data_IF_642629622167
#
_entry.id   IF_642629622167
#
_cell.length_a   1.000
_cell.length_b   1.000
_cell.length_c   1.000
_cell.angle_alpha   90.00
_cell.angle_beta   90.00
_cell.angle_gamma   90.00
#
_symmetry.space_group_name_H-M   'P 1'
#
loop_
_entity.id
_entity.type
_entity.pdbx_description
1 polymer ?
#
# COMPACT_ATOMS: atom_id res chain seq x y z
N UNK A 1 7.92 -17.72 1.71
CA UNK A 1 9.48 -16.75 1.77
C UNK A 1 9.73 -16.37 0.31
N UNK A 2 10.26 -17.24 -0.76
CA UNK A 2 10.72 -17.22 -2.13
C UNK A 2 9.88 -16.67 -2.58
N UNK A 3 8.20 -16.70 -3.08
CA UNK A 3 7.56 -15.59 -3.66
C UNK A 3 7.70 -14.33 -3.13
N UNK A 4 7.67 -14.05 -2.16
CA UNK A 4 8.22 -12.52 -1.73
C UNK A 4 9.32 -12.35 -1.48
N UNK A 5 10.79 -12.72 -1.69
CA UNK A 5 11.84 -12.47 -2.03
C UNK A 5 12.18 -11.95 -3.19
N UNK A 6 11.35 -12.99 -4.40
CA UNK A 6 11.05 -12.77 -5.38
C UNK A 6 10.19 -11.22 -6.01
N UNK A 7 9.41 -11.04 -5.51
CA UNK A 7 8.69 -9.88 -5.89
C UNK A 7 9.18 -8.72 -5.33
N UNK A 8 10.14 -8.51 -4.44
CA UNK A 8 10.68 -7.55 -3.39
C UNK A 8 12.17 -7.54 -4.80
N UNK A 9 12.86 -8.47 -4.84
CA UNK A 9 13.57 -8.44 -5.95
C UNK A 9 13.56 -7.47 -7.54
N UNK A 10 12.20 -8.18 -7.86
CA UNK A 10 11.60 -8.05 -9.55
C UNK A 10 11.28 -6.44 -9.87
N UNK A 11 10.40 -5.81 -8.19
CA UNK A 11 10.60 -4.52 -7.84
C UNK A 11 11.61 -3.64 -8.27
N UNK A 12 12.86 -4.01 -7.60
CA UNK A 12 14.14 -3.20 -7.61
C UNK A 12 14.75 -3.48 -9.05
N UNK A 13 15.06 -4.34 -9.46
CA UNK A 13 15.50 -4.50 -10.79
C UNK A 13 14.98 -4.26 -12.45
N UNK A 14 13.46 -4.07 -12.34
CA UNK A 14 13.07 -3.79 -12.94
C UNK A 14 13.09 -2.24 -13.41
N UNK A 15 12.98 -1.29 -12.19
CA UNK A 15 13.28 0.13 -12.68
C UNK A 15 14.84 0.24 -12.54
N UNK A 16 15.69 -0.19 -12.01
CA UNK A 16 17.11 -0.19 -12.27
C UNK A 16 17.35 -0.39 -13.93
N UNK A 17 16.85 -1.39 -14.46
CA UNK A 17 16.97 -2.05 -15.74
C UNK A 17 16.47 -0.57 -16.70
N UNK A 18 15.17 0.16 -16.52
CA UNK A 18 14.35 1.19 -17.22
C UNK A 18 15.63 2.41 -17.33
N UNK A 19 15.91 2.77 -16.43
CA UNK A 19 17.12 4.02 -15.64
C UNK A 19 18.64 3.74 -16.53
N UNK A 20 19.21 2.34 -16.60
CA UNK A 20 20.56 2.03 -17.23
C UNK A 20 20.10 1.91 -18.79
N UNK A 21 19.14 1.72 -19.69
CA UNK A 21 18.89 1.65 -20.97
C UNK A 21 18.22 3.04 -21.64
N UNK A 22 17.78 3.70 -20.28
CA UNK A 22 17.59 4.86 -21.73
C UNK A 22 17.46 5.78 -20.53
N UNK A 23 17.62 6.98 -21.44
CA UNK A 23 17.55 8.46 -20.30
C UNK A 23 16.30 9.61 -20.11
N UNK A 24 16.35 10.55 -19.98
CA UNK A 24 15.65 11.71 -20.03
C UNK A 24 14.07 11.16 -20.46
N UNK A 25 13.61 11.83 -21.84
CA UNK A 25 12.40 11.93 -21.91
C UNK A 25 11.58 10.10 -21.79
N UNK A 26 12.35 9.49 -22.31
CA UNK A 26 12.14 8.23 -22.60
C UNK A 26 12.12 6.96 -21.49
N UNK A 27 12.89 7.16 -20.89
CA UNK A 27 12.82 6.83 -19.85
C UNK A 27 11.93 7.50 -18.56
N UNK A 28 11.32 8.54 -18.68
CA UNK A 28 10.29 8.71 -17.92
C UNK A 28 8.93 8.16 -18.63
N UNK A 29 9.14 8.21 -19.74
CA UNK A 29 7.90 7.38 -20.52
C UNK A 29 7.53 5.88 -20.00
N UNK A 30 8.49 5.26 -20.14
CA UNK A 30 8.68 3.95 -20.20
C UNK A 30 8.20 3.86 -18.54
N UNK A 31 8.96 4.50 -17.77
CA UNK A 31 8.43 4.27 -16.17
C UNK A 31 6.78 4.79 -15.88
N UNK A 32 6.40 6.02 -16.54
CA UNK A 32 5.02 5.82 -16.28
C UNK A 32 3.96 5.20 -16.92
N UNK A 33 4.37 4.65 -17.63
CA UNK A 33 3.48 2.77 -18.72
C UNK A 33 3.99 2.03 -17.71
N UNK A 34 5.23 1.92 -17.22
CA UNK A 34 5.24 0.59 -15.91
C UNK A 34 4.42 0.73 -15.08
N UNK A 35 4.42 2.10 -14.40
CA UNK A 35 3.54 2.77 -13.30
C UNK A 35 2.11 2.78 -13.35
N UNK A 36 1.76 2.74 -14.59
CA UNK A 36 -0.11 2.37 -14.58
C UNK A 36 -0.08 1.19 -14.90
N UNK A 37 0.44 0.42 -15.82
CA UNK A 37 0.67 -1.46 -15.44
C UNK A 37 -0.10 -1.62 -14.04
N UNK A 38 1.41 -1.10 -12.78
CA UNK A 38 1.15 -1.67 -11.63
C UNK A 38 -0.04 -0.89 -11.30
N UNK A 39 -0.99 0.23 -11.36
CA UNK A 39 -1.60 0.73 -10.24
C UNK A 39 -2.85 -0.03 -10.84
N UNK A 40 -3.18 -0.57 -12.18
CA UNK A 40 -3.99 -1.41 -12.50
C UNK A 40 -4.52 -2.64 -11.94
N UNK A 41 -3.08 -3.45 -12.07
CA UNK A 41 -2.79 -4.85 -11.97
C UNK A 41 -3.31 -5.01 -10.54
N UNK A 42 -3.32 -4.59 -9.21
CA UNK A 42 -4.41 -5.26 -7.86
C UNK A 42 -6.02 -5.07 -8.53
N UNK A 43 -6.12 -4.17 -9.15
CA UNK A 43 -7.33 -4.16 -9.50
C UNK A 43 -8.35 -5.18 -10.39
N UNK A 44 -7.04 -6.13 -11.47
CA UNK A 44 -7.65 -7.29 -12.63
C UNK A 44 -6.78 -8.65 -11.53
N UNK A 45 -5.80 -8.27 -10.30
CA UNK A 45 -5.75 -10.07 -10.30
C UNK A 45 -6.62 -10.17 -9.08
N UNK A 46 -7.31 -9.99 -8.49
CA UNK A 46 -8.86 -10.53 -7.49
C UNK A 46 -9.72 -10.95 -8.47
N UNK A 47 -10.14 -9.72 -9.68
CA UNK A 47 -11.24 -10.84 -10.95
C UNK A 47 -10.82 -11.86 -11.58
N UNK A 48 -9.32 -11.65 -12.20
CA UNK A 48 -9.22 -12.37 -12.44
C UNK A 48 -8.98 -14.20 -12.20
N UNK A 49 -8.36 -13.76 -10.71
CA UNK A 49 -8.11 -14.65 -9.82
C UNK A 49 -9.54 -15.64 -9.21
N UNK A 50 -10.51 -14.75 -9.39
CA UNK A 50 -11.61 -15.39 -8.90
C UNK A 50 -12.43 -16.09 -10.01
N UNK A 51 -11.96 -15.62 -11.72
CA UNK A 51 -12.57 -16.73 -12.92
C UNK A 51 -11.85 -17.20 -13.13
N UNK A 52 -10.37 -17.23 -12.49
CA UNK A 52 -9.91 -18.20 -12.56
C UNK A 52 -10.29 -19.94 -11.75
N UNK A 53 -10.99 -19.76 -10.56
CA UNK A 53 -11.52 -20.51 -10.08
C UNK A 53 -12.77 -21.23 -10.21
N UNK A 54 -13.85 -20.82 -11.35
CA UNK A 54 -14.34 -21.58 -12.27
C UNK A 54 -14.16 -22.74 -13.04
N UNK A 55 -12.86 -22.50 -13.23
CA UNK A 55 -11.76 -24.06 -13.50
C UNK A 55 -11.73 -25.03 -12.82
N UNK A 56 -11.73 -24.97 -11.68
CA UNK A 56 -11.77 -25.70 -11.01
C UNK A 56 -10.60 -25.13 -9.33
N UNK A 57 -10.19 -25.90 -8.62
CA UNK A 57 -9.94 -25.55 -7.46
C UNK A 57 -8.49 -24.43 -7.24
N UNK A 58 -8.04 -23.81 -6.54
CA UNK A 58 -6.85 -22.88 -6.25
C UNK A 58 -5.81 -22.79 -6.89
N UNK A 59 -5.61 -24.27 -7.05
CA UNK A 59 -4.53 -24.65 -8.01
C UNK A 59 -4.10 -24.52 -9.65
N UNK A 60 -5.11 -24.05 -9.98
CA UNK A 60 -5.26 -23.42 -11.35
C UNK A 60 -4.90 -22.07 -11.58
N UNK A 61 -5.33 -21.68 -10.60
CA UNK A 61 -4.41 -19.86 -10.10
C UNK A 61 -2.58 -19.88 -9.79
N UNK A 62 -2.54 -20.98 -9.24
CA UNK A 62 -0.93 -21.21 -8.95
C UNK A 62 -0.56 -21.69 -10.71
N UNK A 63 -0.79 -22.73 -11.24
CA UNK A 63 -0.44 -23.22 -12.13
C UNK A 63 -0.45 -22.17 -13.22
N UNK A 64 -1.32 -21.18 -13.41
CA UNK A 64 -1.37 -19.59 -14.07
C UNK A 64 -0.14 -19.17 -14.38
N UNK A 65 -0.03 -18.62 -13.06
CA UNK A 65 0.85 -18.48 -12.35
C UNK A 65 2.39 -18.84 -12.84
N UNK A 66 2.44 -19.99 -12.81
CA UNK A 66 3.62 -20.55 -13.18
C UNK A 66 3.84 -20.71 -14.49
N UNK A 67 2.67 -21.09 -15.34
CA UNK A 67 3.08 -20.88 -16.82
C UNK A 67 3.03 -19.16 -17.28
N UNK A 68 2.71 -18.19 -16.59
CA UNK A 68 3.33 -16.60 -16.96
C UNK A 68 4.38 -16.54 -16.39
N UNK A 69 4.74 -17.07 -15.39
CA UNK A 69 6.47 -17.20 -15.10
C UNK A 69 7.57 -17.37 -16.32
N UNK A 70 7.01 -18.85 -16.63
CA UNK A 70 7.23 -19.36 -17.46
C UNK A 70 7.92 -18.84 -18.56
N UNK A 71 6.67 -17.83 -19.21
CA UNK A 71 6.60 -17.26 -20.12
C UNK A 71 7.78 -15.98 -19.94
N UNK A 72 7.61 -15.22 -19.31
CA UNK A 72 8.38 -14.14 -18.69
C UNK A 72 9.55 -14.75 -18.72
N UNK A 73 9.96 -16.06 -18.42
CA UNK A 73 11.90 -16.39 -18.38
C UNK A 73 12.23 -16.34 -19.79
N UNK A 74 11.28 -16.85 -20.75
CA UNK A 74 11.70 -16.82 -21.74
C UNK A 74 11.97 -15.82 -22.52
N UNK A 75 11.08 -14.54 -22.41
CA UNK A 75 10.98 -13.51 -22.61
C UNK A 75 12.54 -12.68 -22.25
N UNK A 76 12.73 -12.48 -20.88
CA UNK A 76 13.74 -11.78 -20.27
C UNK A 76 15.09 -12.44 -20.33
N UNK A 77 15.03 -14.07 -21.14
CA UNK A 77 16.53 -14.96 -21.46
C UNK A 77 17.03 -13.74 -22.16
N UNK A 78 15.94 -13.40 -23.23
CA UNK A 78 16.35 -12.27 -24.40
C UNK A 78 16.94 -11.27 -24.24
N UNK A 79 16.57 -10.58 -22.99
CA UNK A 79 17.50 -8.98 -22.35
C UNK A 79 18.90 -9.50 -22.86
N UNK A 80 19.78 -8.38 -23.06
CA UNK A 80 20.86 -8.33 -22.94
C UNK A 80 21.39 -7.45 -21.96
N UNK A 81 22.70 -7.98 -21.33
CA UNK A 81 23.19 -7.10 -19.67
C UNK A 81 22.92 -5.87 -19.39
N UNK A 82 22.62 -4.98 -18.92
CA UNK A 82 21.83 -3.84 -18.81
C UNK A 82 23.26 -3.00 -18.28
N UNK A 83 23.83 -3.60 -17.83
CA UNK A 83 24.92 -3.23 -16.72
C UNK A 83 26.03 -2.99 -17.45
N UNK A 84 26.76 -2.22 -18.04
CA UNK A 84 28.38 -2.19 -18.20
C UNK A 84 29.47 -2.16 -17.06
N UNK A 85 30.78 -3.41 -17.42
CA UNK A 85 31.59 -3.51 -16.66
C UNK A 85 31.99 -2.09 -15.50
N UNK A 86 32.02 -0.88 -16.32
CA UNK A 86 32.39 0.24 -16.07
C UNK A 86 31.38 0.67 -14.96
N UNK A 87 29.97 0.36 -15.02
CA UNK A 87 29.16 1.56 -14.20
C UNK A 87 28.71 0.78 -12.74
N UNK A 88 29.63 -0.86 -12.68
CA UNK A 88 29.87 -1.83 -10.98
C UNK A 88 30.14 -0.99 -10.31
N UNK A 89 29.51 -0.24 -9.30
CA UNK A 89 29.68 -0.16 -7.95
C UNK A 89 29.79 -1.18 -6.83
N UNK A 90 31.27 -1.05 -6.56
CA UNK A 90 31.54 -2.27 -5.39
C UNK A 90 30.67 -2.32 -4.04
N UNK A 91 29.97 -3.27 -3.90
CA UNK A 91 29.28 -3.67 -2.56
C UNK A 91 29.71 -3.31 -1.84
N UNK A 92 29.45 -2.07 -0.94
CA UNK A 92 30.47 -1.66 0.10
C UNK A 92 29.20 -2.30 1.61
N UNK A 93 29.12 -3.42 1.87
CA UNK A 93 28.07 -4.00 3.23
C UNK A 93 28.34 -3.13 4.30
N UNK A 94 29.40 -2.58 4.69
CA UNK A 94 30.03 -1.99 6.03
C UNK A 94 29.31 -0.05 5.82
N UNK A 95 28.91 0.20 4.93
CA UNK A 95 28.72 1.26 4.68
C UNK A 95 26.78 1.06 4.86
N UNK A 96 26.36 0.27 3.65
CA UNK A 96 25.09 0.04 3.80
C UNK A 96 24.29 -0.18 5.08
N UNK A 97 24.78 -0.83 6.09
CA UNK A 97 24.71 -1.34 7.43
C UNK A 97 24.75 0.19 8.29
N UNK A 98 26.05 1.34 8.08
CA UNK A 98 26.00 1.87 8.67
C UNK A 98 25.10 3.12 8.19
N UNK A 99 24.72 2.90 7.41
CA UNK A 99 23.40 4.24 6.78
C UNK A 99 22.58 3.83 7.77
N UNK A 100 21.57 2.31 7.28
CA UNK A 100 20.77 1.64 8.01
C UNK A 100 20.21 1.61 9.73
N UNK A 101 22.41 1.94 10.60
CA UNK A 101 21.81 2.36 11.43
C UNK A 101 21.76 3.73 11.96
N UNK A 102 22.29 4.68 11.42
CA UNK A 102 22.39 5.95 11.16
C UNK A 102 20.53 6.35 11.41
N UNK A 103 19.85 5.81 10.01
CA UNK A 103 18.16 6.14 10.15
C UNK A 103 17.71 5.49 10.58
N UNK A 104 17.73 4.32 11.38
CA UNK A 104 17.14 3.82 12.23
C UNK A 104 17.40 4.06 13.68
N UNK A 105 18.36 5.47 14.25
CA UNK A 105 18.26 5.66 15.31
C UNK A 105 17.77 6.96 15.47
N UNK A 106 16.92 7.65 14.20
CA UNK A 106 16.69 8.40 14.03
C UNK A 106 15.06 8.11 14.59
N UNK A 107 14.27 9.27 15.16
CA UNK A 107 13.25 9.29 15.74
C UNK A 107 12.20 9.75 14.91
N UNK A 108 12.81 10.95 14.01
CA UNK A 108 12.01 11.52 12.91
C UNK A 108 11.89 9.82 12.07
N UNK A 109 12.90 9.51 11.87
CA UNK A 109 12.18 8.09 10.68
C UNK A 109 10.92 7.39 11.42
N UNK A 110 11.40 6.79 12.54
CA UNK A 110 10.58 6.16 13.34
C UNK A 110 8.72 6.79 13.72
N UNK A 111 9.11 8.07 13.53
CA UNK A 111 7.44 8.95 13.72
C UNK A 111 7.20 8.96 12.09
N UNK A 112 7.69 9.48 10.86
CA UNK A 112 7.37 9.19 9.69
C UNK A 112 6.81 7.72 9.47
N UNK A 113 7.22 6.57 9.54
CA UNK A 113 7.50 5.43 9.18
C UNK A 113 6.37 4.78 10.05
N UNK A 114 5.79 5.07 10.90
CA UNK A 114 4.98 4.48 12.14
C UNK A 114 3.77 4.99 11.37
N UNK A 115 3.23 6.51 11.68
CA UNK A 115 2.21 7.48 10.99
C UNK A 115 2.05 6.37 10.04
N UNK A 116 2.77 6.72 8.48
CA UNK A 116 2.38 5.90 7.51
C UNK A 116 2.09 4.71 7.95
N UNK A 117 2.90 3.57 8.40
CA UNK A 117 2.36 2.37 8.53
C UNK A 117 1.32 2.58 8.87
N UNK A 118 0.38 3.20 10.29
CA UNK A 118 -0.48 3.06 10.40
C UNK A 118 -1.85 3.22 9.61
N UNK A 119 -1.29 4.66 8.93
CA UNK A 119 -2.36 5.54 7.98
C UNK A 119 -3.17 4.16 6.89
N UNK A 120 -1.66 3.77 6.48
CA UNK A 120 -1.91 2.67 5.40
C UNK A 120 -2.71 1.36 5.93
N UNK A 121 -2.56 1.10 7.24
CA UNK A 121 -3.17 -0.26 7.91
C UNK A 121 -4.65 -0.03 7.97
N UNK A 122 -4.50 1.64 8.22
CA UNK A 122 -6.84 1.40 8.07
C UNK A 122 -7.76 0.86 6.74
N UNK A 123 -6.94 1.08 5.65
CA UNK A 123 -7.65 0.01 4.40
C UNK A 123 -6.94 -1.04 3.93
N UNK A 124 -5.59 -1.10 5.04
CA UNK A 124 -5.39 -2.70 4.53
C UNK A 124 -6.16 -4.03 5.14
N UNK A 125 -6.28 -3.15 6.06
CA UNK A 125 -7.06 -4.09 6.52
C UNK A 125 -8.41 -5.19 6.03
N UNK A 126 -8.99 -4.44 4.85
CA UNK A 126 -9.67 -5.00 4.17
C UNK A 126 -9.61 -5.55 3.16
N UNK A 127 -8.47 -5.09 2.22
CA UNK A 127 -7.63 -5.76 1.55
C UNK A 127 -6.75 -6.68 2.04
N UNK A 128 -6.46 -7.03 3.11
CA UNK A 128 -5.85 -8.69 3.81
C UNK A 128 -7.08 -9.64 4.11
N UNK A 129 -8.24 -9.29 4.18
CA UNK A 129 -9.12 -9.60 5.31
C UNK A 129 -10.58 -9.94 3.90
N UNK A 130 -9.70 -9.68 2.36
CA UNK A 130 -10.59 -9.53 1.14
C UNK A 130 -11.63 -11.08 1.36
N UNK A 131 -11.40 -11.77 1.70
CA UNK A 131 -11.85 -13.26 1.02
C UNK A 131 -12.97 -13.32 2.11
N UNK A 132 -12.27 -13.02 3.75
CA UNK A 132 -13.28 -13.46 4.51
C UNK A 132 -14.66 -12.56 4.55
N UNK A 133 -13.96 -11.01 4.79
CA UNK A 133 -14.86 -9.63 4.01
C UNK A 133 -15.81 -10.11 3.08
N UNK A 134 -15.52 -10.73 2.05
CA UNK A 134 -16.71 -10.52 0.72
C UNK A 134 -17.26 -12.20 1.33
N UNK A 135 -16.91 -13.71 1.12
CA UNK A 135 -17.58 -14.57 1.03
C UNK A 135 -18.31 -14.59 2.56
N UNK A 136 -17.64 -14.24 3.91
CA UNK A 136 -18.38 -14.76 5.28
C UNK A 136 -19.19 -13.78 5.84
N UNK A 137 -18.85 -12.42 5.12
CA UNK A 137 -19.46 -11.44 5.94
C UNK A 137 -20.35 -10.40 5.15
N UNK A 138 -20.02 -10.49 3.90
CA UNK A 138 -21.18 -9.85 2.84
C UNK A 138 -21.93 -11.31 2.19
N UNK A 139 -21.61 -12.55 2.71
CA UNK A 139 -22.07 -13.82 2.10
C UNK A 139 -22.31 -13.56 0.34
N UNK A 140 -21.62 -13.36 -0.27
CA UNK A 140 -21.22 -13.56 -1.86
C UNK A 140 -20.33 -14.05 -2.09
N UNK A 141 -20.54 -14.43 -3.61
CA UNK A 141 -19.41 -15.84 -4.17
C UNK A 141 -17.74 -15.24 -4.68
N UNK A 142 -16.98 -16.28 -4.64
CA UNK A 142 -16.15 -16.02 -5.42
C UNK A 142 -15.67 -14.85 -6.70
N UNK A 143 -16.82 -14.88 -6.72
CA UNK A 143 -16.74 -13.75 -8.55
C UNK A 143 -16.95 -12.90 -7.61
N UNK A 144 -17.85 -12.37 -6.56
CA UNK A 144 -17.86 -10.90 -6.58
C UNK A 144 -16.82 -10.11 -5.88
N UNK A 145 -15.36 -10.48 -5.61
CA UNK A 145 -14.29 -9.81 -5.08
C UNK A 145 -14.29 -8.56 -6.03
N UNK A 146 -14.87 -8.48 -6.87
CA UNK A 146 -15.02 -7.14 -7.70
C UNK A 146 -15.78 -5.98 -6.76
N UNK A 147 -17.20 -6.16 -5.99
CA UNK A 147 -17.76 -5.70 -5.01
C UNK A 147 -16.87 -4.95 -3.97
N UNK A 148 -15.66 -5.49 -3.52
CA UNK A 148 -15.03 -4.68 -2.82
C UNK A 148 -13.97 -3.70 -3.45
N UNK A 149 -13.05 -4.76 -3.88
CA UNK A 149 -12.01 -4.32 -4.95
C UNK A 149 -12.56 -3.05 -5.45
N UNK A 150 -13.28 -2.65 -6.89
CA UNK A 150 -13.41 -1.74 -7.61
C UNK A 150 -13.34 -0.42 -6.64
N UNK A 151 -14.47 0.08 -6.08
CA UNK A 151 -14.63 1.24 -5.22
C UNK A 151 -13.22 1.36 -4.37
N UNK A 152 -12.93 0.46 -3.68
CA UNK A 152 -11.62 0.62 -3.02
C UNK A 152 -10.62 1.33 -4.33
N UNK A 153 -10.55 0.70 -5.03
CA UNK A 153 -9.51 1.52 -6.14
C UNK A 153 -9.82 3.13 -6.51
N UNK A 154 -10.73 2.79 -7.27
CA UNK A 154 -11.68 3.96 -7.62
C UNK A 154 -11.09 5.22 -6.27
N UNK A 155 -11.49 4.25 -5.28
CA UNK A 155 -11.14 5.71 -4.25
C UNK A 155 -9.33 6.16 -3.93
N UNK A 156 -8.74 4.79 -3.82
CA UNK A 156 -6.55 5.36 -3.75
C UNK A 156 -6.79 5.67 -5.29
N UNK A 157 -7.15 6.10 -6.65
CA UNK A 157 -6.78 6.47 -7.76
C UNK A 157 -7.20 7.86 -7.66
N UNK A 158 -8.24 8.16 -7.31
CA UNK A 158 -9.17 9.45 -6.85
C UNK A 158 -8.45 10.36 -6.31
N UNK A 159 -7.70 9.30 -4.67
CA UNK A 159 -7.36 10.20 -3.81
C UNK A 159 -6.19 10.90 -4.48
N UNK A 160 -5.19 10.03 -4.93
CA UNK A 160 -3.82 10.18 -5.72
C UNK A 160 -4.20 10.97 -6.56
N UNK A 161 -5.01 10.90 -7.63
CA UNK A 161 -4.88 12.31 -8.91
C UNK A 161 -4.91 13.79 -7.74
N UNK A 162 -5.48 13.66 -7.22
CA UNK A 162 -5.93 14.87 -6.68
C UNK A 162 -4.18 15.12 -5.44
N UNK A 163 -4.12 14.10 -5.03
CA UNK A 163 -2.80 15.28 -4.29
C UNK A 163 -1.83 15.48 -5.41
N UNK A 164 -1.93 14.76 -7.05
CA UNK A 164 -0.85 15.22 -7.72
C UNK A 164 -1.53 16.52 -8.17
N UNK A 165 -2.60 16.68 -8.52
CA UNK A 165 -3.31 18.20 -8.88
C UNK A 165 -3.26 19.32 -8.11
N UNK A 166 -3.27 19.26 -6.85
CA UNK A 166 -3.61 20.05 -5.85
C UNK A 166 -2.46 20.68 -5.19
N UNK A 167 -2.60 22.40 -5.36
CA UNK A 167 -1.59 23.16 -4.92
C UNK A 167 -1.63 23.77 -3.42
N UNK A 168 -1.86 22.51 -2.60
CA UNK A 168 -1.77 22.60 -1.10
C UNK A 168 -0.05 21.81 -0.60
N UNK A 169 0.40 23.00 0.38
CA UNK A 169 1.56 22.31 1.20
C UNK A 169 1.54 20.45 1.40
N UNK A 170 2.35 20.17 1.08
CA UNK A 170 2.37 18.62 1.40
C UNK A 170 2.24 18.37 3.04
N UNK A 171 2.67 18.94 3.90
CA UNK A 171 2.35 18.55 5.36
C UNK A 171 1.14 18.74 5.56
N UNK A 172 0.61 20.09 4.91
CA UNK A 172 -1.33 20.30 5.43
C UNK A 172 -1.88 19.30 4.41
N UNK A 173 -1.43 18.36 3.51
CA UNK A 173 -2.12 17.84 2.40
C UNK A 173 -1.99 16.28 3.74
N UNK A 174 -1.31 15.87 4.27
CA UNK A 174 -0.66 14.71 4.98
C UNK A 174 -1.75 15.10 6.18
N UNK A 175 -2.05 15.91 6.81
CA UNK A 175 -2.82 16.31 8.16
C UNK A 175 -4.66 16.16 7.52
N UNK A 176 -4.63 16.80 6.29
CA UNK A 176 -6.48 16.47 5.46
C UNK A 176 -6.47 15.09 5.55
N UNK A 177 -5.44 14.12 4.79
CA UNK A 177 -5.33 12.75 5.28
C UNK A 177 -5.51 11.61 6.10
N UNK A 178 -5.41 12.33 7.17
CA UNK A 178 -5.20 11.51 8.26
C UNK A 178 -6.52 11.48 9.17
N UNK A 179 -6.57 13.19 8.72
CA UNK A 179 -8.21 13.50 9.81
C UNK A 179 -9.18 13.61 9.17
N UNK A 180 -9.07 12.97 7.87
CA UNK A 180 -10.13 12.73 7.04
C UNK A 180 -10.36 11.35 7.08
N UNK A 181 -9.11 10.00 7.08
CA UNK A 181 -9.14 8.82 7.59
C UNK A 181 -9.73 8.38 8.67
N UNK A 182 -9.92 9.32 10.01
CA UNK A 182 -10.59 9.18 11.33
C UNK A 182 -12.00 9.70 10.72
N UNK A 183 -11.96 10.77 10.19
CA UNK A 183 -13.58 10.71 9.72
C UNK A 183 -14.45 9.92 8.86
N UNK A 184 -13.46 9.24 8.05
CA UNK A 184 -14.25 8.38 7.23
C UNK A 184 -14.29 7.20 7.47
N UNK A 185 -13.54 6.87 8.48
CA UNK A 185 -13.58 5.42 9.47
C UNK A 185 -15.06 5.52 10.15
N UNK A 186 -14.96 6.55 11.21
CA UNK A 186 -16.49 7.09 11.80
C UNK A 186 -17.72 6.89 10.64
N UNK A 187 -17.54 7.45 9.59
CA UNK A 187 -18.85 7.86 8.75
C UNK A 187 -18.80 5.92 7.88
N UNK A 188 -17.78 5.02 8.08
CA UNK A 188 -17.61 3.40 7.54
C UNK A 188 -18.89 2.66 8.62
N UNK A 189 -18.21 3.05 10.07
CA UNK A 189 -18.86 2.73 11.42
C UNK A 189 -19.96 3.11 11.87
N UNK A 190 -20.62 3.95 10.90
CA UNK A 190 -21.87 4.81 11.16
C UNK A 190 -22.51 4.21 9.80
N UNK A 191 -22.49 4.14 8.68
CA UNK A 191 -22.91 2.98 7.55
C UNK A 191 -23.26 1.43 7.69
N UNK A 192 -21.87 1.04 8.55
CA UNK A 192 -22.01 -0.32 9.10
C UNK A 192 -23.21 -0.80 10.21
N UNK A 193 -23.03 0.25 11.10
CA UNK A 193 -23.68 0.21 12.18
C UNK A 193 -25.97 0.58 12.19
N UNK A 194 -25.84 0.83 11.15
CA UNK A 194 -27.41 0.74 10.57
C UNK A 194 -27.55 0.85 9.47
N UNK A 195 -26.91 -0.14 8.81
CA UNK A 195 -27.14 -1.11 7.61
C UNK A 195 -27.64 -2.54 8.03
N UNK A 196 -28.66 -3.55 7.54
CA UNK A 196 -29.16 -4.72 8.24
C UNK A 196 -28.17 -5.30 8.01
N UNK A 197 -27.87 -6.30 8.56
CA UNK A 197 -26.66 -7.50 7.61
C UNK A 197 -27.11 -8.01 6.56
N UNK A 198 -25.82 -7.87 5.62
CA UNK A 198 -25.90 -8.55 4.33
C UNK A 198 -26.57 -9.74 4.29
N UNK A 199 -27.33 -10.58 3.30
CA UNK A 199 -27.69 -11.41 3.07
C UNK A 199 -27.05 -12.42 1.80
N UNK A 200 -26.26 -11.65 1.48
CA UNK A 200 -25.66 -12.28 -0.10
C UNK A 200 -26.31 -11.73 -1.48
N UNK A 201 -27.52 -10.48 -1.33
CA UNK A 201 -28.36 -10.28 -2.53
C UNK A 201 -26.75 -8.49 -2.61
N UNK A 202 -26.73 -8.22 -3.74
CA UNK A 202 -26.59 -7.13 -4.26
C UNK A 202 -27.47 -5.76 -3.89
N UNK A 203 -27.06 -4.87 -2.88
CA UNK A 203 -28.14 -4.04 -1.83
C UNK A 203 -27.69 -3.65 -1.53
N UNK A 204 -28.71 -2.38 -0.96
CA UNK A 204 -28.20 -1.58 0.51
C UNK A 204 -27.10 -2.23 1.47
N UNK A 205 -27.01 -3.08 2.11
CA UNK A 205 -26.56 -3.71 2.83
C UNK A 205 -25.06 -3.52 2.64
N UNK A 206 -24.71 -4.22 1.40
CA UNK A 206 -23.55 -4.47 0.77
C UNK A 206 -22.78 -3.00 0.32
N UNK A 207 -23.77 -2.63 -0.35
CA UNK A 207 -22.81 -1.38 -0.48
C UNK A 207 -22.91 -0.20 0.94
N UNK A 208 -23.53 -0.07 1.79
CA UNK A 208 -23.36 0.72 3.02
C UNK A 208 -21.76 0.18 3.67
N UNK A 209 -21.69 -1.40 3.56
CA UNK A 209 -20.16 -2.18 3.90
C UNK A 209 -18.72 -1.95 3.49
N UNK A 210 -18.99 -1.60 1.71
CA UNK A 210 -18.62 -1.43 0.67
C UNK A 210 -17.91 0.21 0.55
N UNK A 211 -18.76 1.16 0.50
CA UNK A 211 -18.92 3.20 0.74
C UNK A 211 -17.96 3.19 1.62
N UNK A 212 -17.61 2.71 3.16
CA UNK A 212 -16.65 3.27 3.98
C UNK A 212 -15.48 2.78 3.77
N UNK A 213 -14.82 1.42 3.29
CA UNK A 213 -13.48 1.33 2.64
C UNK A 213 -13.14 1.88 1.76
N UNK A 214 -13.94 2.50 0.88
CA UNK A 214 -13.43 2.83 -1.05
C UNK A 214 -13.32 4.56 -0.06
N UNK A 215 -13.84 5.46 0.22
CA UNK A 215 -13.49 6.86 1.10
C UNK A 215 -12.21 6.39 1.91
N UNK A 216 -12.55 5.45 2.82
CA UNK A 216 -10.94 5.43 3.15
C UNK A 216 -9.35 5.70 2.92
N UNK A 217 -9.85 4.64 1.62
CA UNK A 217 -8.96 4.62 0.76
C UNK A 217 -8.61 5.99 -0.23
N UNK A 218 -9.75 6.59 -0.36
CA UNK A 218 -9.37 7.62 -0.78
C UNK A 218 -8.49 8.87 0.04
N UNK A 219 -9.12 9.10 1.53
CA UNK A 219 -8.15 9.53 2.29
C UNK A 219 -6.44 9.25 2.57
N UNK A 220 -6.57 8.19 2.57
CA UNK A 220 -5.46 7.45 2.81
C UNK A 220 -4.50 7.77 1.79
N UNK A 221 -4.87 7.71 0.57
CA UNK A 221 -4.07 7.96 -0.70
C UNK A 221 -3.50 9.35 -0.73
N UNK A 222 -4.26 10.33 -0.09
CA UNK A 222 -4.13 11.56 0.25
C UNK A 222 -2.76 12.13 1.36
N UNK A 223 -2.80 11.06 1.96
CA UNK A 223 -1.49 11.13 2.62
C UNK A 223 -0.71 9.92 2.44
N UNK A 224 -0.33 9.29 1.66
CA UNK A 224 0.35 7.98 1.49
C UNK A 224 1.67 8.64 0.57
N UNK A 225 1.33 9.42 -0.68
CA UNK A 225 2.20 9.67 -1.40
C UNK A 225 3.19 10.94 -0.61
N UNK A 226 2.45 11.91 -0.34
CA UNK A 226 3.30 13.22 0.60
C UNK A 226 3.98 12.56 1.63
N UNK A 227 3.52 11.81 2.54
CA UNK A 227 4.42 11.59 3.89
C UNK A 227 5.72 10.16 3.25
N UNK A 228 5.76 9.70 1.84
CA UNK A 228 7.18 9.43 1.76
C UNK A 228 7.93 9.98 1.17
N UNK A 229 7.80 11.17 0.57
CA UNK A 229 8.56 12.43 0.18
C UNK A 229 9.07 13.48 1.69
N UNK A 230 8.24 13.33 2.70
CA UNK A 230 8.68 13.69 4.20
C UNK A 230 10.03 12.86 4.67
N UNK A 231 10.03 11.48 4.12
CA UNK A 231 10.72 10.40 4.55
C UNK A 231 12.31 10.92 4.21
N UNK A 232 12.02 10.92 2.76
CA UNK A 232 13.14 11.30 1.75
C UNK A 232 13.47 12.69 2.10
N UNK A 233 13.20 13.46 2.31
CA UNK A 233 13.42 15.08 2.41
C UNK A 233 14.13 15.01 3.64
N UNK A 234 13.61 14.23 5.01
CA UNK A 234 14.06 14.16 6.60
C UNK A 234 15.68 13.60 6.19
N UNK A 235 16.01 12.95 5.28
CA UNK A 235 17.24 11.87 4.79
C UNK A 235 17.97 12.34 3.92
N UNK A 236 18.73 13.63 3.45
CA UNK A 236 18.65 13.71 2.37
C UNK A 236 20.31 13.25 1.59
N UNK A 237 21.04 13.04 2.61
CA UNK A 237 22.61 12.21 2.71
C UNK A 237 22.39 10.91 2.34
N UNK A 238 20.92 10.00 3.01
CA UNK A 238 21.10 8.50 2.71
C UNK A 238 19.20 8.12 2.63
N UNK A 239 19.03 8.85 1.78
CA UNK A 239 17.69 8.78 1.11
C UNK A 239 17.59 7.34 0.74
N UNK A 240 17.80 6.32 0.44
CA UNK A 240 17.91 4.81 -0.14
C UNK A 240 17.67 4.57 1.35
N UNK A 241 18.36 4.48 2.16
CA UNK A 241 18.49 3.85 3.30
C UNK A 241 16.92 4.03 4.40
N UNK A 242 16.53 5.59 3.94
CA UNK A 242 15.63 6.29 4.93
C UNK A 242 14.40 5.00 4.38
N UNK A 243 14.41 5.04 2.75
CA UNK A 243 13.29 4.77 2.57
C UNK A 243 13.00 3.17 2.48
N UNK A 244 14.03 2.70 2.27
CA UNK A 244 14.37 1.05 2.62
C UNK A 244 13.68 1.01 3.95
N UNK A 245 13.94 1.15 4.84
CA UNK A 245 13.60 1.12 6.71
C UNK A 245 12.28 1.67 6.75
N UNK A 246 12.00 2.38 6.23
CA UNK A 246 10.42 3.32 6.26
C UNK A 246 9.48 2.10 5.25
N UNK A 247 10.01 1.37 4.39
CA UNK A 247 9.18 0.25 3.67
C UNK A 247 9.01 -0.80 4.28
N UNK A 248 10.20 -1.90 5.18
CA UNK A 248 10.50 -2.46 5.85
C UNK A 248 9.46 -2.49 6.96
N UNK A 249 9.42 -1.30 7.93
CA UNK A 249 8.39 -0.94 9.02
C UNK A 249 6.84 -1.20 8.68
N UNK A 250 6.67 -0.76 7.15
CA UNK A 250 5.44 -0.77 6.43
C UNK A 250 5.18 -2.12 6.39
N UNK A 251 6.12 -2.92 5.33
CA UNK A 251 5.80 -4.67 5.41
C UNK A 251 5.48 -5.34 6.24
N UNK A 252 6.34 -5.03 7.34
CA UNK A 252 6.49 -5.78 8.89
C UNK A 252 4.88 -5.32 9.62
N UNK A 253 4.30 -4.41 9.05
CA UNK A 253 2.86 -4.10 9.75
C UNK A 253 2.31 -4.46 9.25
N UNK A 254 1.70 -4.96 7.47
CA UNK A 254 1.08 -5.16 6.85
C UNK A 254 1.08 -6.80 7.07
N UNK A 255 2.64 -7.32 7.37
CA UNK A 255 2.88 -8.98 7.66
C UNK A 255 1.72 -8.99 9.09
N UNK A 256 2.40 -8.70 10.13
CA UNK A 256 1.47 -8.37 11.54
C UNK A 256 -0.12 -8.20 11.27
N UNK A 257 -0.25 -7.27 10.38
CA UNK A 257 -2.09 -7.14 10.29
C UNK A 257 -2.38 -8.57 9.68
N UNK A 258 -1.89 -9.41 8.55
CA UNK A 258 -2.67 -10.26 7.70
C UNK A 258 -2.32 -11.48 8.52
N UNK A 259 -1.33 -11.47 9.31
CA UNK A 259 -0.94 -12.74 10.43
C UNK A 259 -1.44 -12.73 11.43
N UNK A 260 -2.12 -11.75 12.21
CA UNK A 260 -2.60 -11.61 13.96
C UNK A 260 -3.58 -10.74 13.58
N UNK A 261 -3.21 -9.34 12.95
CA UNK A 261 -5.46 -8.77 13.26
C UNK A 261 -6.20 -9.44 12.61
N UNK A 262 -5.86 -9.59 11.47
CA UNK A 262 -7.08 -9.84 10.14
C UNK A 262 -7.86 -10.97 10.96
N UNK A 263 -7.21 -12.43 11.18
CA UNK A 263 -7.93 -13.45 12.19
C UNK A 263 -8.81 -12.98 13.26
N UNK A 264 -7.87 -12.05 13.76
CA UNK A 264 -8.85 -11.44 15.07
C UNK A 264 -9.99 -10.43 14.46
N UNK A 265 -10.11 -9.32 13.58
CA UNK A 265 -10.70 -9.06 13.00
C UNK A 265 -12.14 -9.36 12.30
N UNK A 266 -12.68 -10.50 11.90
CA UNK A 266 -13.10 -11.16 11.02
C UNK A 266 -14.71 -11.30 11.82
N UNK A 267 -14.94 -11.29 13.56
CA UNK A 267 -16.13 -11.41 13.91
C UNK A 267 -17.49 -10.27 13.11
N UNK A 268 -16.78 -9.73 12.78
CA UNK A 268 -18.12 -8.89 11.98
C UNK A 268 -17.46 -7.84 11.49
N UNK A 269 -18.60 -6.73 10.40
CA UNK A 269 -18.27 -5.54 10.05
C UNK A 269 -17.97 -4.63 10.86
N UNK A 270 -18.85 -4.84 11.64
CA UNK A 270 -18.70 -3.56 13.19
C UNK A 270 -16.99 -3.65 13.47
N UNK A 271 -16.61 -5.09 13.83
CA UNK A 271 -15.00 -5.34 14.69
C UNK A 271 -13.85 -4.64 13.18
N UNK A 272 -14.23 -4.81 12.01
CA UNK A 272 -13.23 -4.08 11.25
C UNK A 272 -13.43 -2.95 11.06
N UNK A 273 -14.55 -1.94 11.17
CA UNK A 273 -14.45 -0.61 11.08
C UNK A 273 -13.94 -0.34 12.19
N UNK A 274 -14.41 -0.66 13.80
CA UNK A 274 -13.20 -0.64 14.78
C UNK A 274 -12.05 -0.17 14.82
N UNK A 275 -11.53 -1.39 13.86
CA UNK A 275 -10.19 -1.88 13.71
C UNK A 275 -9.13 -1.30 12.82
N UNK A 276 -10.11 -0.84 11.87
CA UNK A 276 -9.68 0.22 10.69
C UNK A 276 -9.48 1.79 11.72
N UNK A 277 -10.41 2.59 12.58
CA UNK A 277 -10.97 3.49 13.50
C UNK A 277 -9.49 3.45 14.35
N UNK A 278 -8.87 2.09 14.95
CA UNK A 278 -8.35 2.42 16.20
C UNK A 278 -7.02 2.96 14.83
N UNK A 279 -6.30 2.07 14.03
CA UNK A 279 -5.36 2.19 13.23
C UNK A 279 -5.07 3.73 12.58
N UNK A 280 -6.29 4.58 11.94
CA UNK A 280 -6.33 5.67 11.64
C UNK A 280 -6.15 6.50 13.10
N UNK A 281 -6.76 6.27 13.61
CA UNK A 281 -6.52 7.41 15.22
C UNK A 281 -4.94 7.18 15.70
N UNK A 282 -4.20 5.63 15.78
CA UNK A 282 -3.60 5.60 15.55
C UNK A 282 -2.15 6.50 15.36
N UNK A 283 -2.46 6.31 13.97
CA UNK A 283 -1.52 6.87 12.70
C UNK A 283 -1.65 8.72 12.60
N UNK A 284 -3.02 9.02 12.95
CA UNK A 284 -2.98 10.53 13.33
C UNK A 284 -2.58 10.86 14.65
N UNK A 285 -2.33 10.38 15.50
CA UNK A 285 -1.26 10.32 17.03
C UNK A 285 -0.20 10.92 17.01
N UNK A 286 0.48 9.92 16.31
CA UNK A 286 1.76 9.66 15.70
C UNK A 286 2.11 10.82 14.75
N UNK A 287 1.07 11.29 13.17
CA UNK A 287 1.48 11.92 12.58
C UNK A 287 1.55 13.38 13.37
N UNK A 288 0.51 13.72 14.52
CA UNK A 288 0.47 14.79 15.22
C UNK A 288 1.69 15.34 16.30
N UNK A 289 2.25 14.02 16.69
CA UNK A 289 3.78 14.14 17.08
C UNK A 289 4.66 14.45 16.69
N UNK A 290 4.71 13.90 15.47
CA UNK A 290 6.04 14.40 14.12
C UNK A 290 5.59 16.01 14.10
N UNK A 291 4.47 16.57 13.90
CA UNK A 291 4.34 17.61 13.19
C UNK A 291 4.79 18.38 14.77
N UNK A 292 4.16 18.59 15.86
CA UNK A 292 4.48 19.19 17.10
C UNK A 292 5.95 19.04 17.20
N UNK A 293 6.73 17.85 17.51
CA UNK A 293 8.34 17.86 17.25
C UNK A 293 8.73 18.51 16.05
N UNK A 294 8.47 18.89 15.07
CA UNK A 294 8.69 19.92 14.05
C UNK A 294 8.52 21.31 14.24
N UNK A 295 7.70 21.98 14.30
CA UNK A 295 6.94 23.02 14.98
C UNK A 295 7.82 24.02 16.31
N UNK A 296 8.40 22.89 16.92
CA UNK A 296 8.87 23.32 18.47
C UNK A 296 10.58 23.78 17.60
N UNK A 297 10.84 25.43 17.69
CA UNK A 297 12.00 25.62 17.63
C UNK A 297 12.83 24.97 18.15
N UNK A 298 14.68 25.09 18.40
CA UNK A 298 15.45 24.53 19.39
C UNK A 298 15.32 25.17 20.63
N UNK A 299 14.48 25.67 21.33
CA UNK A 299 14.61 26.24 22.59
C UNK A 299 15.38 25.54 23.55
N UNK A 300 16.61 25.01 23.60
CA UNK A 300 17.64 25.06 24.41
C UNK A 300 18.71 25.15 23.67
N UNK A 301 19.64 25.51 23.53
CA UNK A 301 20.98 25.78 23.68
C UNK A 301 21.57 26.70 24.79
#
# INVERSE_FOLDING_TARGET
>A
MLQGASAGAATIVSRVMVRDMFAGREAQRLMAEIMMIFSVAPALAPVLGGWILLLGTWRFVFAALAVYAALLIVLTARLPETLPPDGRIPLRVRAILGALARAGRSWTLWRLALANAFGFAAQFVFIASAAIFVTDLLHLGEQDFWVMFVPLIVGMMSGSWITGHVAVDRRRLITIGFLGTVVMCLVNLALVALAPTPTGELGWPVAAAVIGPALIAFTVALLFSPIQLEVLDAFPHERGSASSLATFVQLAMNTLLAGVVAPLATASLTTFALTALGFAVVGTVLWAWDALATERPAASA
#
